data_IF_837362085120
#
_entry.id   IF_837362085120
#
_cell.length_a   1.000
_cell.length_b   1.000
_cell.length_c   1.000
_cell.angle_alpha   90.00
_cell.angle_beta   90.00
_cell.angle_gamma   90.00
#
_symmetry.space_group_name_H-M   'P 1'
#
loop_
_entity.id
_entity.type
_entity.pdbx_description
1 polymer ?
#
# COMPACT_ATOMS: atom_id res chain seq x y z
N UNK A 1 39.52 10.32 -32.86
CA UNK A 1 38.70 9.92 -32.03
C UNK A 1 38.33 11.05 -30.75
N UNK A 2 36.93 11.63 -30.89
CA UNK A 2 36.75 13.24 -30.77
C UNK A 2 35.83 12.50 -29.61
N UNK A 3 36.57 13.96 -28.46
CA UNK A 3 35.85 14.17 -27.27
C UNK A 3 34.16 14.32 -27.11
N UNK A 4 33.36 14.57 -28.39
CA UNK A 4 32.01 14.21 -29.01
C UNK A 4 31.72 13.01 -28.62
N UNK A 5 32.09 11.76 -28.62
CA UNK A 5 31.68 10.36 -28.26
C UNK A 5 31.77 10.35 -27.11
N UNK A 6 32.39 10.84 -26.12
CA UNK A 6 32.57 10.48 -25.18
C UNK A 6 31.42 11.11 -23.89
N UNK A 7 30.73 12.45 -24.76
CA UNK A 7 29.84 12.82 -23.73
C UNK A 7 28.20 12.21 -24.14
N UNK A 8 28.08 11.70 -25.70
CA UNK A 8 27.17 10.72 -25.58
C UNK A 8 27.15 9.37 -25.13
N UNK A 9 28.07 9.03 -25.00
CA UNK A 9 27.81 7.47 -23.71
C UNK A 9 27.48 8.21 -22.76
N UNK A 10 27.82 9.19 -21.73
CA UNK A 10 27.50 9.76 -20.45
C UNK A 10 25.79 10.35 -20.73
N UNK A 11 25.27 10.63 -22.04
CA UNK A 11 23.82 11.01 -21.88
C UNK A 11 22.67 9.70 -21.75
N UNK A 12 23.50 8.84 -22.06
CA UNK A 12 22.65 7.20 -22.63
C UNK A 12 22.64 6.44 -21.09
N UNK A 13 23.02 6.98 -19.75
CA UNK A 13 22.99 6.14 -18.73
C UNK A 13 21.09 6.01 -18.63
N UNK A 14 21.08 4.70 -19.11
CA UNK A 14 19.44 4.76 -19.11
C UNK A 14 19.55 4.41 -17.13
N UNK A 15 18.99 5.87 -16.83
CA UNK A 15 18.32 5.40 -15.57
C UNK A 15 17.32 4.57 -14.83
N UNK A 16 18.30 3.95 -14.24
CA UNK A 16 17.54 2.39 -13.71
C UNK A 16 15.96 2.49 -12.83
N UNK A 17 15.03 2.32 -13.36
CA UNK A 17 13.57 2.63 -12.77
C UNK A 17 13.46 2.03 -11.81
N UNK A 18 13.16 2.54 -10.83
CA UNK A 18 12.63 2.14 -9.77
C UNK A 18 11.39 0.65 -9.73
N UNK A 19 11.79 -0.47 -9.00
CA UNK A 19 10.99 -1.12 -9.31
C UNK A 19 10.19 -1.27 -8.02
N UNK A 20 8.92 -1.44 -8.06
CA UNK A 20 7.89 -1.43 -7.00
C UNK A 20 7.00 -2.82 -7.77
N UNK A 21 6.63 -3.71 -6.81
CA UNK A 21 5.91 -4.51 -7.36
C UNK A 21 4.37 -5.04 -6.59
N UNK A 22 3.50 -5.49 -7.23
CA UNK A 22 2.40 -5.90 -6.95
C UNK A 22 1.71 -7.32 -6.26
N UNK A 23 1.80 -7.44 -4.90
CA UNK A 23 1.62 -8.90 -4.51
C UNK A 23 0.20 -8.76 -4.55
N UNK A 24 -0.41 -9.98 -5.17
CA UNK A 24 -1.85 -10.54 -5.44
C UNK A 24 -2.44 -11.00 -4.70
N UNK A 25 -3.41 -10.61 -4.29
CA UNK A 25 -3.86 -11.11 -2.85
C UNK A 25 -5.29 -11.30 -3.37
N UNK A 26 -5.78 -12.01 -4.68
CA UNK A 26 -6.63 -12.22 -5.23
C UNK A 26 -7.88 -11.27 -5.12
N UNK A 27 -7.48 -9.74 -5.19
CA UNK A 27 -8.40 -8.81 -5.23
C UNK A 27 -8.53 -8.39 -6.54
N UNK A 28 -9.75 -7.48 -6.69
CA UNK A 28 -10.78 -7.36 -8.17
C UNK A 28 -9.61 -6.53 -8.71
N UNK A 29 -9.18 -5.52 -7.98
CA UNK A 29 -8.76 -4.31 -8.00
C UNK A 29 -6.91 -4.60 -8.23
N UNK A 30 -6.68 -5.61 -8.51
CA UNK A 30 -5.21 -5.45 -8.30
C UNK A 30 -4.26 -5.01 -9.68
N UNK A 31 -4.95 -5.14 -10.79
CA UNK A 31 -4.63 -4.79 -12.03
C UNK A 31 -4.58 -2.94 -11.79
N UNK A 32 -5.57 -2.57 -11.34
CA UNK A 32 -5.63 -1.39 -11.39
C UNK A 32 -4.72 -0.69 -10.61
N UNK A 33 -3.72 -1.29 -9.16
CA UNK A 33 -3.15 -0.65 -8.53
C UNK A 33 -1.81 -1.08 -9.37
N UNK A 34 -1.14 -2.20 -9.98
CA UNK A 34 -0.61 -2.01 -11.17
C UNK A 34 -0.51 -1.08 -12.64
N UNK A 35 -1.56 -0.84 -12.92
CA UNK A 35 -1.85 0.17 -13.89
C UNK A 35 -1.32 1.75 -13.18
N UNK A 36 -1.88 1.89 -11.99
CA UNK A 36 -1.07 3.13 -11.33
C UNK A 36 0.38 3.29 -11.55
N UNK A 37 0.81 2.42 -10.83
CA UNK A 37 1.80 1.97 -10.48
C UNK A 37 3.07 2.45 -12.10
N UNK A 38 2.65 1.58 -13.41
CA UNK A 38 2.80 1.76 -14.55
C UNK A 38 2.83 3.33 -14.88
N UNK A 39 1.02 4.15 -14.59
CA UNK A 39 1.09 5.21 -15.31
C UNK A 39 1.88 6.92 -14.02
N UNK A 40 2.69 6.05 -13.19
CA UNK A 40 3.24 6.76 -13.05
C UNK A 40 5.16 6.72 -13.17
N UNK A 41 5.21 5.96 -14.19
CA UNK A 41 6.41 5.53 -14.49
C UNK A 41 7.58 4.86 -14.09
N UNK A 42 7.26 3.71 -12.57
CA UNK A 42 8.04 2.54 -11.88
C UNK A 42 8.36 1.20 -13.17
N UNK A 43 9.10 0.48 -12.96
CA UNK A 43 9.37 -0.85 -12.96
C UNK A 43 8.39 -1.82 -12.48
N UNK A 44 7.22 -2.33 -12.71
CA UNK A 44 6.75 -3.02 -12.29
C UNK A 44 5.57 -4.18 -12.50
N UNK A 45 5.51 -5.05 -11.92
CA UNK A 45 4.85 -6.24 -12.00
C UNK A 45 4.21 -6.90 -11.08
N UNK A 46 2.95 -7.65 -11.32
CA UNK A 46 1.90 -8.42 -10.56
C UNK A 46 2.85 -9.66 -10.47
N UNK A 47 3.31 -9.93 -8.78
CA UNK A 47 3.86 -11.40 -8.54
C UNK A 47 2.53 -12.22 -7.46
N UNK A 48 2.41 -13.62 -7.60
CA UNK A 48 1.56 -14.11 -6.66
C UNK A 48 1.94 -13.97 -5.25
N UNK A 49 0.59 -13.89 -4.25
CA UNK A 49 1.71 -14.03 -3.02
C UNK A 49 2.07 -15.22 -2.38
N UNK A 50 2.51 -16.20 -3.27
CA UNK A 50 3.15 -17.23 -2.88
C UNK A 50 4.30 -17.11 -2.99
N UNK A 51 4.87 -16.04 -3.54
CA UNK A 51 6.56 -15.96 -4.43
C UNK A 51 7.22 -15.50 -2.68
N UNK A 52 8.08 -16.20 -2.82
CA UNK A 52 9.09 -16.44 -1.88
C UNK A 52 10.19 -14.73 -1.28
N UNK A 53 10.02 -14.29 0.08
CA UNK A 53 10.46 -13.46 0.26
C UNK A 53 11.95 -12.63 -0.24
N UNK A 54 12.64 -13.84 -0.64
CA UNK A 54 13.87 -14.00 -1.14
C UNK A 54 14.20 -13.96 -2.60
N UNK A 55 13.29 -13.41 -2.98
CA UNK A 55 12.87 -13.41 -5.02
C UNK A 55 12.30 -12.42 -5.30
N UNK A 56 12.06 -11.07 -3.98
CA UNK A 56 11.33 -9.95 -3.83
C UNK A 56 12.41 -9.19 -4.45
N UNK A 57 12.90 -8.68 -5.37
CA UNK A 57 14.28 -7.82 -6.21
C UNK A 57 13.20 -6.41 -6.58
N UNK A 58 12.79 -5.76 -5.31
CA UNK A 58 12.28 -4.57 -5.57
C UNK A 58 12.23 -3.33 -4.79
N UNK A 59 12.26 -2.14 -4.70
CA UNK A 59 12.49 -1.30 -3.85
C UNK A 59 11.09 -1.13 -3.12
N UNK A 60 10.26 -1.43 -3.23
CA UNK A 60 8.68 -1.40 -2.39
C UNK A 60 7.44 -2.53 -3.25
N UNK A 61 7.04 -2.35 -1.96
CA UNK A 61 5.58 -3.43 -2.68
C UNK A 61 4.26 -2.73 -2.02
N UNK A 62 3.19 -2.99 -3.05
CA UNK A 62 2.03 -2.25 -3.03
C UNK A 62 1.38 -4.30 -2.43
N UNK A 63 0.93 -4.58 -0.81
CA UNK A 63 0.06 -5.54 -0.94
C UNK A 63 -1.40 -5.53 -1.82
N UNK A 64 -2.06 -5.95 -2.58
CA UNK A 64 -3.28 -5.74 -3.01
C UNK A 64 -4.34 -6.31 -1.79
N UNK A 65 -5.48 -5.81 -2.20
CA UNK A 65 -7.06 -6.04 -1.62
C UNK A 65 -7.28 -7.67 -1.87
N UNK A 66 -7.91 -8.10 -1.22
CA UNK A 66 -8.67 -9.43 -1.43
C UNK A 66 -9.63 -9.62 -0.94
N UNK A 67 -10.57 -11.02 -1.30
CA UNK A 67 -12.06 -11.28 -0.20
C UNK A 67 -11.45 -12.29 0.57
N UNK A 68 -10.39 -12.55 1.03
CA UNK A 68 -10.40 -13.29 2.25
C UNK A 68 -10.76 -12.58 3.77
N UNK A 69 -11.47 -13.34 4.44
CA UNK A 69 -11.36 -12.72 5.69
C UNK A 69 -10.16 -13.09 6.48
N UNK A 70 -9.94 -12.01 6.96
CA UNK A 70 -8.52 -12.10 7.81
C UNK A 70 -8.88 -13.14 9.22
N UNK A 71 -9.55 -12.59 9.55
CA UNK A 71 -10.37 -13.46 11.14
C UNK A 71 -10.48 -15.32 10.90
N UNK A 72 -10.57 -15.77 9.91
CA UNK A 72 -10.81 -17.51 9.28
C UNK A 72 -10.01 -17.56 7.96
N UNK A 73 -9.36 -17.07 7.40
CA UNK A 73 -8.58 -17.29 6.04
C UNK A 73 -7.43 -16.41 5.93
N UNK A 74 -6.98 -16.01 6.88
CA UNK A 74 -5.40 -15.46 7.20
C UNK A 74 -4.52 -15.94 6.51
N UNK A 75 -4.21 -17.30 6.12
CA UNK A 75 -3.66 -18.38 5.09
C UNK A 75 -3.48 -17.81 3.89
N UNK A 76 -4.48 -17.45 3.37
CA UNK A 76 -4.79 -17.55 1.87
C UNK A 76 -4.03 -16.27 1.26
N UNK A 77 -3.14 -14.86 1.88
CA UNK A 77 -2.83 -14.11 1.95
C UNK A 77 -0.94 -14.44 1.92
N UNK A 78 -0.64 -15.77 1.80
CA UNK A 78 0.59 -16.87 1.03
C UNK A 78 1.85 -16.28 2.09
N UNK A 79 2.38 -15.46 1.34
CA UNK A 79 3.94 -15.21 2.20
C UNK A 79 3.86 -13.70 3.05
N UNK A 80 2.72 -12.96 2.93
CA UNK A 80 2.80 -11.97 3.26
C UNK A 80 3.10 -11.56 4.91
N UNK A 81 3.53 -12.63 5.38
CA UNK A 81 3.77 -12.84 6.86
C UNK A 81 5.50 -12.68 6.77
N UNK A 82 6.14 -13.32 6.02
CA UNK A 82 7.28 -13.71 5.62
C UNK A 82 7.99 -12.13 4.55
N UNK A 83 7.24 -11.45 4.13
CA UNK A 83 7.44 -10.14 3.47
C UNK A 83 7.18 -9.00 4.69
N UNK A 84 6.43 -9.54 5.54
CA UNK A 84 6.36 -8.08 6.64
C UNK A 84 7.69 -8.52 7.99
N UNK A 85 8.01 -9.64 8.03
CA UNK A 85 9.03 -10.25 8.78
C UNK A 85 10.42 -9.95 8.59
N UNK A 86 10.81 -10.21 7.00
CA UNK A 86 12.03 -10.18 6.49
C UNK A 86 12.36 -8.45 6.11
N UNK A 87 11.31 -8.24 5.13
CA UNK A 87 11.75 -7.23 4.28
C UNK A 87 11.57 -5.83 4.87
N UNK A 88 12.87 -4.91 4.72
CA UNK A 88 12.93 -3.74 5.49
C UNK A 88 12.47 -2.22 4.24
N UNK A 89 11.92 -2.56 3.18
CA UNK A 89 11.42 -1.57 1.89
C UNK A 89 10.13 -1.35 2.62
N UNK A 90 10.03 -0.10 1.65
CA UNK A 90 8.50 0.14 1.79
C UNK A 90 7.34 -0.34 1.72
N UNK A 91 5.92 -0.65 2.45
CA UNK A 91 5.25 -1.31 1.92
C UNK A 91 4.16 -0.46 2.06
N UNK A 92 3.02 -0.68 1.20
CA UNK A 92 1.84 0.00 1.31
C UNK A 92 0.56 -1.40 1.09
N UNK A 93 0.28 -1.58 2.15
CA UNK A 93 -1.20 -2.84 2.45
C UNK A 93 -2.11 -2.10 2.02
N UNK A 94 -3.18 -2.58 1.46
CA UNK A 94 -4.70 -2.35 0.99
C UNK A 94 -5.51 -2.74 1.20
N UNK A 95 -6.92 -2.34 2.24
CA UNK A 95 -7.59 -3.18 2.25
C UNK A 95 -7.65 -4.12 3.20
N UNK A 96 -8.17 -5.45 2.75
CA UNK A 96 -7.61 -6.94 3.84
C UNK A 96 -5.98 -6.91 3.98
N UNK A 97 -4.97 -6.60 3.22
CA UNK A 97 -3.59 -6.60 3.45
C UNK A 97 -3.37 -5.33 4.64
N UNK A 98 -4.24 -4.11 4.76
CA UNK A 98 -4.09 -3.57 5.91
C UNK A 98 -4.23 -4.09 7.02
N UNK A 99 -5.60 -4.71 7.17
CA UNK A 99 -6.03 -5.94 8.21
C UNK A 99 -5.41 -7.04 8.37
N UNK A 100 -4.39 -7.53 7.65
CA UNK A 100 -3.32 -8.64 7.88
C UNK A 100 -2.12 -7.70 8.46
N UNK A 101 -1.90 -6.59 7.96
CA UNK A 101 -0.77 -5.75 8.85
C UNK A 101 -0.76 -5.58 10.26
N UNK A 102 -1.68 -5.08 10.40
CA UNK A 102 -2.25 -4.69 11.90
C UNK A 102 -2.78 -6.17 12.84
N UNK A 103 -3.05 -6.80 12.01
CA UNK A 103 -3.12 -8.28 13.22
C UNK A 103 -1.75 -8.74 12.82
N UNK A 104 -0.65 -8.81 12.36
CA UNK A 104 0.48 -9.43 12.32
C UNK A 104 1.42 -8.95 13.47
N UNK A 105 0.90 -7.54 13.78
CA UNK A 105 1.78 -6.80 14.60
C UNK A 105 0.68 -6.93 15.93
N UNK A 106 -0.22 -7.62 16.19
CA UNK A 106 -1.10 -7.66 17.40
C UNK A 106 -1.73 -6.51 17.76
N UNK A 107 -2.41 -6.17 16.43
CA UNK A 107 -3.54 -5.51 16.28
C UNK A 107 -4.98 -6.35 16.09
N UNK A 108 -6.02 -6.16 16.53
CA UNK A 108 -7.47 -6.62 16.12
C UNK A 108 -8.13 -6.15 14.96
N UNK A 109 -8.21 -7.75 14.52
CA UNK A 109 -8.87 -7.08 13.35
C UNK A 109 -10.80 -7.86 13.29
N UNK A 110 -11.73 -7.63 13.48
CA UNK A 110 -13.15 -8.10 13.20
C UNK A 110 -13.83 -7.71 12.46
N UNK A 111 -15.36 -7.88 12.35
CA UNK A 111 -16.80 -7.08 12.18
C UNK A 111 -16.90 -5.82 11.91
N UNK A 112 -17.04 -5.07 11.09
CA UNK A 112 -17.28 -3.69 11.12
C UNK A 112 -18.62 -3.69 11.76
N UNK A 113 -18.75 -2.30 12.67
CA UNK A 113 -20.55 -2.09 13.11
C UNK A 113 -21.27 -1.65 12.18
N UNK A 114 -20.66 -1.40 11.36
CA UNK A 114 -20.92 -0.38 9.74
C UNK A 114 -20.64 -0.77 8.86
N UNK A 115 -20.01 -1.49 7.82
CA UNK A 115 -19.31 -1.96 7.17
C UNK A 115 -19.80 -0.56 6.12
N UNK A 116 -18.55 -0.53 5.38
CA UNK A 116 -18.87 0.76 3.84
C UNK A 116 -18.55 0.57 3.05
N UNK A 117 -19.17 0.72 1.89
CA UNK A 117 -19.15 0.42 0.58
C UNK A 117 -19.54 1.94 -0.27
N UNK A 118 -18.58 2.03 -1.23
CA UNK A 118 -18.87 3.34 -1.80
C UNK A 118 -17.89 4.29 -1.41
N UNK A 119 -18.68 5.27 -1.64
CA UNK A 119 -17.60 7.20 -1.22
C UNK A 119 -17.88 7.18 -0.21
N UNK A 120 -17.23 7.37 0.59
CA UNK A 120 -16.68 7.53 2.02
C UNK A 120 -15.66 9.06 2.25
N UNK A 121 -16.40 9.67 3.56
CA UNK A 121 -15.18 10.82 3.43
C UNK A 121 -14.26 10.67 4.62
N UNK A 122 -13.59 10.59 3.96
CA UNK A 122 -11.58 10.35 4.62
C UNK A 122 -11.28 11.83 5.73
N UNK A 123 -10.93 11.88 7.12
CA UNK A 123 -10.48 12.55 7.73
C UNK A 123 -9.35 12.09 8.03
N UNK A 124 -7.89 12.76 8.04
CA UNK A 124 -6.40 12.79 8.03
C UNK A 124 -6.17 13.19 9.14
N UNK A 125 -5.82 12.52 10.30
CA UNK A 125 -5.58 12.90 11.59
C UNK A 125 -4.42 13.58 12.03
N UNK A 126 -2.73 13.42 11.28
CA UNK A 126 -2.21 14.04 11.65
C UNK A 126 -1.23 14.25 10.02
N UNK A 127 -0.40 14.70 9.83
CA UNK A 127 0.38 15.13 9.34
C UNK A 127 1.37 13.88 8.72
N UNK A 128 1.60 13.06 7.82
CA UNK A 128 2.30 12.39 7.79
C UNK A 128 3.18 12.19 6.06
N UNK A 129 3.58 11.03 5.91
CA UNK A 129 4.62 11.23 4.35
C UNK A 129 3.83 10.37 3.63
N UNK A 130 2.79 9.29 3.78
CA UNK A 130 1.78 9.00 2.83
C UNK A 130 0.69 10.14 2.26
N UNK A 131 0.23 11.17 3.21
CA UNK A 131 -0.69 11.94 2.80
C UNK A 131 -0.12 13.49 2.98
N UNK A 132 1.24 13.56 2.87
CA UNK A 132 1.25 14.82 2.24
C UNK A 132 1.24 15.24 0.95
N UNK A 133 0.99 16.73 1.11
CA UNK A 133 0.14 17.76 0.22
C UNK A 133 -1.40 17.35 0.27
N UNK A 134 -1.70 16.87 0.86
CA UNK A 134 -2.95 16.27 0.39
C UNK A 134 -4.29 17.04 1.74
N UNK A 135 -5.56 17.27 1.46
CA UNK A 135 -6.43 17.81 2.33
C UNK A 135 -6.61 17.22 3.49
N UNK A 136 -7.30 17.87 4.33
CA UNK A 136 -7.46 17.68 5.59
C UNK A 136 -8.76 16.46 5.55
N UNK A 137 -9.39 16.84 4.92
CA UNK A 137 -10.80 15.74 4.31
C UNK A 137 -10.58 15.77 2.62
N UNK A 138 -11.32 14.56 1.77
CA UNK A 138 -11.72 14.01 1.00
C UNK A 138 -12.75 12.56 1.06
N UNK A 139 -12.78 12.45 -0.05
CA UNK A 139 -13.67 11.32 -0.41
C UNK A 139 -12.75 9.98 -0.62
N UNK A 140 -13.12 8.94 -0.42
CA UNK A 140 -12.49 7.60 -0.67
C UNK A 140 -13.21 6.63 -0.94
N UNK A 141 -12.85 5.15 -2.12
CA UNK A 141 -13.70 4.50 -1.99
C UNK A 141 -13.39 3.09 -1.35
N UNK A 142 -14.50 2.92 -0.76
CA UNK A 142 -14.63 1.34 0.11
C UNK A 142 -15.16 0.42 -0.23
N UNK A 143 -14.64 -0.59 0.18
CA UNK A 143 -15.87 -2.21 -0.23
C UNK A 143 -14.85 -2.71 1.14
N UNK A 144 -15.57 -2.99 2.24
CA UNK A 144 -15.00 -3.72 3.12
C UNK A 144 -16.29 -3.90 4.72
N UNK A 145 -16.70 -5.46 5.46
CA UNK A 145 -17.44 -5.67 5.85
C UNK A 145 -15.98 -6.21 7.36
N UNK A 146 -14.80 -6.28 7.33
CA UNK A 146 -14.22 -6.14 7.97
C UNK A 146 -13.26 -5.07 8.04
N UNK A 147 -12.72 -4.62 9.84
CA UNK A 147 -11.79 -3.42 9.97
C UNK A 147 -11.27 -4.11 10.90
N UNK A 148 -9.76 -3.12 11.36
CA UNK A 148 -9.05 -2.83 11.72
C UNK A 148 -9.48 -2.18 13.48
N UNK A 149 -9.45 -2.96 14.78
CA UNK A 149 -10.55 -2.30 15.90
C UNK A 149 -9.30 -1.66 17.09
N UNK A 150 -8.72 -2.20 16.62
CA UNK A 150 -7.37 -1.59 17.54
C UNK A 150 -5.84 -1.96 16.88
N UNK A 151 -4.83 -1.07 17.35
CA UNK A 151 -3.39 -1.34 16.96
C UNK A 151 -3.00 -0.91 18.42
N UNK A 152 -1.72 -1.76 18.36
CA UNK A 152 -0.31 -1.71 19.52
C UNK A 152 -0.48 0.09 19.44
N UNK A 153 0.76 0.14 20.09
CA UNK A 153 1.60 1.52 20.33
C UNK A 153 2.90 1.91 19.14
N UNK A 154 3.08 0.58 18.56
CA UNK A 154 3.88 0.66 17.45
C UNK A 154 3.55 1.02 16.01
N UNK A 155 2.12 1.26 16.10
CA UNK A 155 1.48 2.02 15.18
C UNK A 155 0.89 3.27 15.82
N UNK A 156 0.98 4.08 14.41
CA UNK A 156 -0.01 5.59 14.11
C UNK A 156 -0.91 5.44 13.43
N UNK A 157 -2.27 6.02 13.99
CA UNK A 157 -3.54 5.84 13.10
C UNK A 157 -3.09 7.04 12.42
N UNK A 158 -3.33 7.26 11.27
CA UNK A 158 -3.36 8.24 10.22
C UNK A 158 -4.40 9.16 9.67
N UNK A 159 -5.62 8.45 9.78
CA UNK A 159 -7.10 8.89 9.22
C UNK A 159 -8.30 8.29 9.80
N UNK A 160 -9.07 8.24 9.76
CA UNK A 160 -10.32 7.67 9.97
C UNK A 160 -11.34 8.25 9.16
N UNK A 161 -12.62 7.77 9.23
CA UNK A 161 -13.83 8.01 8.68
C UNK A 161 -15.19 7.94 9.84
N UNK A 162 -16.34 8.55 9.34
CA UNK A 162 -17.49 8.67 10.54
C UNK A 162 -17.71 6.86 11.20
N UNK A 163 -17.23 5.83 10.25
CA UNK A 163 -17.94 4.67 10.66
C UNK A 163 -16.34 3.78 11.02
N UNK A 164 -15.51 3.68 10.31
CA UNK A 164 -13.92 3.04 10.58
C UNK A 164 -13.71 4.44 11.38
N UNK A 165 -13.04 3.81 12.56
CA UNK A 165 -11.66 4.89 13.73
C UNK A 165 -10.65 4.55 13.02
N UNK A 166 -10.03 3.34 12.20
CA UNK A 166 -8.74 3.36 11.64
C UNK A 166 -9.13 2.64 10.08
N UNK A 167 -8.98 3.51 9.58
CA UNK A 167 -8.62 4.03 7.92
C UNK A 167 -7.40 4.03 7.47
N UNK A 168 -6.37 4.42 8.26
CA UNK A 168 -5.16 4.10 7.71
C UNK A 168 -4.40 4.02 8.65
N UNK A 169 -2.98 3.60 8.44
CA UNK A 169 -1.68 2.99 9.87
C UNK A 169 -0.44 3.19 9.38
N UNK A 170 0.41 3.32 10.02
CA UNK A 170 2.18 3.73 9.76
C UNK A 170 2.55 3.25 11.06
N UNK A 171 3.12 1.56 10.79
CA UNK A 171 4.00 0.78 11.60
C UNK A 171 5.07 1.50 11.75
N UNK A 172 5.80 1.75 13.13
CA UNK A 172 6.72 2.89 13.42
C UNK A 172 8.22 2.26 13.21
N UNK A 173 8.26 0.94 13.23
CA UNK A 173 9.27 0.17 13.26
C UNK A 173 10.23 -0.09 11.92
N UNK A 174 9.55 -0.35 11.13
CA UNK A 174 9.58 -0.02 9.63
C UNK A 174 8.45 0.84 8.33
N UNK A 175 8.82 0.71 7.12
CA UNK A 175 8.51 1.83 6.38
C UNK A 175 7.02 1.22 5.51
N UNK A 176 6.33 0.68 6.70
CA UNK A 176 4.41 0.09 6.39
C UNK A 176 4.06 1.24 6.63
N UNK A 177 2.75 0.94 5.83
CA UNK A 177 1.85 1.65 5.59
C UNK A 177 0.44 1.12 5.32
N UNK A 178 -0.73 1.38 6.08
CA UNK A 178 -1.72 0.71 5.75
C UNK A 178 -3.32 1.39 4.90
N UNK A 179 -3.88 1.41 4.10
CA UNK A 179 -5.14 1.78 4.13
C UNK A 179 -6.48 1.28 3.85
N UNK A 180 -7.31 1.28 4.32
CA UNK A 180 -8.53 0.48 4.13
C UNK A 180 -9.30 0.57 2.93
N UNK A 181 -9.32 1.54 2.70
CA UNK A 181 -9.78 2.36 1.35
C UNK A 181 -8.78 2.01 -0.15
N UNK A 182 -9.67 1.83 -1.03
CA UNK A 182 -8.85 1.80 -2.15
C UNK A 182 -8.33 3.16 -2.77
N UNK A 183 -7.29 2.98 -2.90
CA UNK A 183 -6.68 4.62 -3.50
C UNK A 183 -6.40 4.70 -4.99
N UNK A 184 -6.44 3.20 -5.27
CA UNK A 184 -6.45 3.08 -6.97
C UNK A 184 -7.64 2.50 -7.68
N UNK A 185 -8.43 3.16 -7.35
CA UNK A 185 -9.85 3.00 -7.84
C UNK A 185 -10.23 4.57 -7.96
N UNK A 186 -10.59 4.86 -9.36
CA UNK A 186 -10.76 6.29 -10.06
C UNK A 186 -12.31 7.04 -9.07
N UNK A 187 -12.75 6.58 -8.24
CA UNK A 187 -13.42 7.59 -7.26
C UNK A 187 -12.95 7.60 -6.51
N UNK A 188 -11.51 7.39 -5.55
CA UNK A 188 -11.04 8.08 -4.88
C UNK A 188 -10.01 9.31 -5.50
N UNK A 189 -10.26 10.28 -4.36
CA UNK A 189 -10.14 11.42 -4.56
C UNK A 189 -8.26 11.32 -4.24
N UNK A 190 -7.86 12.06 -5.00
CA UNK A 190 -5.70 11.87 -4.44
C UNK A 190 -5.22 10.49 -4.60
N UNK A 191 -6.07 9.65 -5.26
CA UNK A 191 -5.14 7.89 -4.96
C UNK A 191 -3.34 8.07 -5.53
N UNK A 192 -3.71 8.90 -7.02
CA UNK A 192 -2.53 9.28 -7.76
C UNK A 192 -1.52 9.71 -7.31
N UNK A 193 -1.92 10.50 -6.02
CA UNK A 193 -0.87 11.44 -5.03
C UNK A 193 -0.45 10.78 -3.66
N UNK A 194 -1.22 9.43 -3.32
CA UNK A 194 -1.20 8.70 -2.36
C UNK A 194 0.02 7.74 -3.16
N UNK A 195 -0.33 7.33 -4.25
CA UNK A 195 0.87 6.38 -4.75
C UNK A 195 2.37 7.36 -5.10
N UNK A 196 1.72 8.56 -5.72
CA UNK A 196 3.25 9.11 -5.58
C UNK A 196 3.74 9.67 -4.57
N UNK A 197 3.46 9.43 -3.45
CA UNK A 197 4.05 9.91 -2.10
C UNK A 197 4.48 8.62 -1.19
N UNK A 198 3.93 7.51 -1.76
CA UNK A 198 4.57 6.43 -1.21
C UNK A 198 5.76 5.84 -2.11
N UNK A 199 6.00 6.57 -3.49
CA UNK A 199 6.71 6.06 -4.07
C UNK A 199 8.00 6.68 -3.99
N UNK A 200 7.88 7.84 -3.00
CA UNK A 200 9.09 8.85 -2.92
C UNK A 200 9.71 8.35 -1.55
N UNK A 201 8.57 7.37 -0.53
CA UNK A 201 9.29 6.49 0.61
C UNK A 201 10.67 5.39 0.14
N UNK A 202 9.53 4.74 -1.28
CA UNK A 202 10.45 4.02 -1.96
C UNK A 202 12.11 4.58 -2.82
N UNK A 203 12.39 6.03 -2.58
CA UNK A 203 13.75 6.36 -3.41
C UNK A 203 14.54 6.61 -2.05
N UNK A 204 14.15 6.40 -1.08
CA UNK A 204 14.87 6.43 0.29
C UNK A 204 15.56 7.99 0.80
#
# INVERSE_FOLDING_TARGET
MTLQTSLQARLNGSKVKMKVYVVDNGGQWTHREWRVLKYLGVDTKIIPNTTPWKQVDSEGLVLSGGAPRIGTESAKLGATAEYLANLNIPILAICVAHQYLAMNFNGEVGQAEMPEYGKVELEVDCNNELFQGLPKKFYVWESHNDEVKSVTKDFTVLAHSENCKIQAIKYMKKPFYGVQFHPEVEHTQYGYEIFKNFLTLCRG
#
